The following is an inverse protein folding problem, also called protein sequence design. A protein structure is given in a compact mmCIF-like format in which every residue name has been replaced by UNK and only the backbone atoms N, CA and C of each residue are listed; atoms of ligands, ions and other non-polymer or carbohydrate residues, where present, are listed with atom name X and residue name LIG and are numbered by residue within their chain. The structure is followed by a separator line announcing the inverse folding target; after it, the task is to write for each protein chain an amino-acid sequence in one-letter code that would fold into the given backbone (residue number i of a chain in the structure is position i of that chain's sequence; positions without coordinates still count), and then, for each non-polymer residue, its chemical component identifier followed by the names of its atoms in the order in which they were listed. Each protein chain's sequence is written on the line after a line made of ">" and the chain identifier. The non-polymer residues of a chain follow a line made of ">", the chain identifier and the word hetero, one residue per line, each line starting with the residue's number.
data_IF_925675452063
#
_entry.id   IF_925675452063
#
_cell.length_a   1.000
_cell.length_b   1.000
_cell.length_c   1.000
_cell.angle_alpha   90.00
_cell.angle_beta   90.00
_cell.angle_gamma   90.00
#
_symmetry.space_group_name_H-M   'P 1'
#
loop_
_entity.id
_entity.type
_entity.pdbx_description
1 polymer ?
#
# COMPACT_ATOMS: atom_id res chain seq x y z
N UNK A 1 14.09 -2.02 4.33
CA UNK A 1 13.66 -2.81 4.51
C UNK A 1 12.22 -1.75 5.47
N UNK A 2 11.03 -2.19 5.43
CA UNK A 2 9.59 -1.81 5.96
C UNK A 2 9.05 -2.82 7.06
N UNK A 3 8.51 -2.07 8.30
CA UNK A 3 8.38 -2.65 9.76
C UNK A 3 6.43 -1.89 9.82
N UNK A 4 5.66 -2.95 9.32
CA UNK A 4 4.64 -2.14 9.44
C UNK A 4 3.81 -2.34 11.12
N UNK A 5 3.11 -1.53 11.82
CA UNK A 5 1.82 -2.24 13.13
C UNK A 5 1.22 -1.01 13.13
N UNK A 6 0.42 -1.40 13.96
CA UNK A 6 -0.71 -0.56 14.54
C UNK A 6 -0.64 0.21 15.42
N UNK A 7 -1.66 0.91 16.06
CA UNK A 7 -2.54 1.22 17.47
C UNK A 7 -2.62 0.30 18.13
N UNK A 8 -2.17 0.51 19.43
CA UNK A 8 -2.57 -0.42 20.61
C UNK A 8 -4.55 -0.86 20.27
N UNK A 9 -4.93 -2.25 20.58
CA UNK A 9 -6.23 -2.30 21.00
C UNK A 9 -6.61 -2.25 19.43
N UNK A 10 -6.43 -2.78 18.28
CA UNK A 10 -6.70 -2.31 16.71
C UNK A 10 -8.26 -3.28 16.56
N UNK A 11 -8.78 -2.63 16.08
CA UNK A 11 -10.15 -3.08 15.41
C UNK A 11 -10.05 -3.95 14.69
N UNK A 12 -10.79 -4.76 14.00
CA UNK A 12 -11.18 -5.71 12.50
C UNK A 12 -10.50 -5.14 11.35
N UNK A 13 -10.98 -4.11 11.16
CA UNK A 13 -10.81 -2.89 10.18
C UNK A 13 -9.27 -3.17 10.03
N UNK A 14 -8.94 -2.08 11.05
CA UNK A 14 -7.32 -1.82 10.93
C UNK A 14 -6.48 -3.06 10.78
N UNK A 15 -6.90 -4.73 11.67
CA UNK A 15 -6.09 -5.31 11.77
C UNK A 15 -6.04 -6.01 10.00
N UNK A 16 -7.49 -5.37 9.16
CA UNK A 16 -7.19 -5.92 7.62
C UNK A 16 -6.30 -5.09 6.38
N UNK A 17 -6.64 -3.81 7.18
CA UNK A 17 -5.62 -2.77 6.52
C UNK A 17 -4.40 -3.01 6.58
N UNK A 18 -4.00 -3.29 7.62
CA UNK A 18 -2.54 -3.56 8.12
C UNK A 18 -1.94 -5.03 7.13
N UNK A 19 -2.83 -6.03 7.56
CA UNK A 19 -2.11 -7.13 6.31
C UNK A 19 -2.54 -6.89 4.68
N UNK A 20 -3.38 -5.96 4.34
CA UNK A 20 -3.29 -5.57 3.13
C UNK A 20 -2.40 -4.66 2.49
N UNK A 21 -1.58 -3.63 3.26
CA UNK A 21 -0.57 -2.38 3.05
C UNK A 21 0.73 -3.40 3.66
N UNK A 22 0.83 -4.43 4.47
CA UNK A 22 1.82 -4.97 4.65
C UNK A 22 2.05 -6.10 3.46
N UNK A 23 1.52 -6.72 2.78
CA UNK A 23 1.88 -7.58 1.83
C UNK A 23 2.07 -6.95 0.58
N UNK A 24 1.23 -5.94 0.30
CA UNK A 24 1.14 -4.73 -0.81
C UNK A 24 2.85 -4.23 -0.82
N UNK A 25 2.86 -3.44 0.48
CA UNK A 25 4.31 -2.65 0.23
C UNK A 25 5.49 -3.81 0.53
N UNK A 26 5.46 -5.22 0.42
CA UNK A 26 6.33 -6.30 1.13
C UNK A 26 7.04 -5.77 2.38
N UNK A 27 6.26 -5.43 3.48
CA UNK A 27 6.38 -4.92 4.88
C UNK A 27 6.53 -6.27 5.69
N UNK A 28 7.61 -5.78 6.62
CA UNK A 28 7.24 -7.52 7.61
C UNK A 28 6.06 -6.53 9.29
N UNK A 29 4.86 -7.85 9.06
CA UNK A 29 3.70 -7.29 9.95
C UNK A 29 3.92 -7.55 11.38
N UNK A 30 4.38 -6.78 12.43
CA UNK A 30 4.13 -6.95 13.46
C UNK A 30 3.58 -6.42 14.10
N UNK A 31 2.30 -7.25 15.29
CA UNK A 31 1.22 -6.99 16.39
C UNK A 31 1.85 -6.22 17.53
N UNK A 32 0.81 -4.78 17.54
CA UNK A 32 0.94 -4.03 18.57
C UNK A 32 1.13 -4.68 19.79
N UNK A 33 0.16 -5.34 20.18
CA UNK A 33 0.08 -5.71 21.46
C UNK A 33 -0.28 -4.78 22.61
N UNK A 34 0.60 -5.13 23.78
CA UNK A 34 0.79 -4.51 25.05
C UNK A 34 2.05 -2.70 24.24
N UNK A 35 3.00 -3.09 23.40
CA UNK A 35 4.01 -1.79 23.39
C UNK A 35 3.87 -0.64 23.42
N UNK A 36 4.41 -0.08 23.96
CA UNK A 36 4.50 1.77 23.56
C UNK A 36 5.23 1.90 22.76
N UNK A 37 5.09 3.13 22.30
CA UNK A 37 5.79 4.02 21.46
C UNK A 37 7.70 3.30 21.20
N UNK A 38 8.16 3.73 22.43
CA UNK A 38 9.51 3.09 22.43
C UNK A 38 10.05 2.00 22.34
N UNK A 39 9.24 0.99 22.66
CA UNK A 39 9.71 -0.51 22.61
C UNK A 39 9.01 -1.09 20.51
N UNK A 40 8.32 0.19 20.35
CA UNK A 40 8.01 -0.15 19.06
C UNK A 40 9.12 0.49 18.22
N UNK A 41 9.82 1.31 18.25
CA UNK A 41 10.45 2.16 17.21
C UNK A 41 12.13 1.59 17.43
N UNK A 42 12.24 1.13 18.77
CA UNK A 42 13.06 -0.37 19.12
C UNK A 42 13.36 -1.19 18.14
N UNK A 43 12.00 -1.95 18.41
CA UNK A 43 11.95 -2.63 17.26
C UNK A 43 11.94 -2.44 15.76
N UNK A 44 11.80 -1.39 15.15
CA UNK A 44 11.82 -0.73 14.00
C UNK A 44 13.16 -0.27 13.51
N UNK A 45 14.02 -0.02 14.27
CA UNK A 45 15.47 0.30 14.63
C UNK A 45 16.13 -0.18 13.19
N UNK A 46 16.49 0.90 12.34
CA UNK A 46 17.40 0.08 11.11
C UNK A 46 16.09 -0.41 9.88
N UNK A 47 15.03 0.32 10.26
CA UNK A 47 13.84 0.01 9.40
C UNK A 47 12.81 1.20 8.98
N UNK A 48 12.23 1.59 8.38
CA UNK A 48 11.04 2.16 7.78
C UNK A 48 9.79 1.91 8.48
N UNK A 49 9.73 2.78 9.15
CA UNK A 49 8.19 1.88 10.39
C UNK A 49 6.46 2.79 9.84
N UNK A 50 5.79 1.82 9.66
CA UNK A 50 4.66 2.41 9.33
C UNK A 50 4.17 2.28 10.67
N UNK A 51 2.94 3.24 10.99
CA UNK A 51 1.50 3.07 12.08
C UNK A 51 0.47 3.27 11.57
N UNK A 52 -0.37 2.07 11.52
CA UNK A 52 -1.57 2.73 11.17
C UNK A 52 -2.21 3.03 12.39
N UNK A 53 -3.07 4.59 12.75
CA UNK A 53 -3.81 4.96 13.76
C UNK A 53 -4.97 4.71 13.26
N UNK A 54 -6.14 4.78 14.45
CA UNK A 54 -7.48 4.64 13.98
C UNK A 54 -8.12 5.88 15.10
N UNK A 55 -9.38 6.21 14.89
CA UNK A 55 -10.39 6.79 15.09
C UNK A 55 -11.94 6.44 15.21
N UNK A 56 -12.30 6.10 16.20
CA UNK A 56 -13.96 5.56 16.15
C UNK A 56 -14.12 4.39 16.13
N UNK A 57 -12.61 3.39 16.10
CA UNK A 57 -12.47 1.83 15.21
C UNK A 57 -12.75 2.03 14.03
N UNK A 58 -12.48 2.79 13.37
CA UNK A 58 -12.00 3.13 11.87
C UNK A 58 -10.12 3.04 11.84
N UNK A 59 -9.39 2.65 11.24
CA UNK A 59 -8.58 3.19 10.22
C UNK A 59 -8.46 4.75 9.57
N UNK A 60 -7.80 5.34 10.63
CA UNK A 60 -7.79 7.09 10.44
C UNK A 60 -6.43 7.72 10.32
N UNK A 61 -5.57 7.02 10.46
CA UNK A 61 -3.88 7.43 10.36
C UNK A 61 -2.81 6.50 9.67
N UNK A 62 -2.02 7.27 8.83
CA UNK A 62 -0.50 6.38 8.73
C UNK A 62 0.58 7.00 9.23
N UNK A 63 1.44 6.73 10.14
CA UNK A 63 2.51 7.64 10.50
C UNK A 63 3.40 6.88 10.38
N UNK A 64 4.70 7.62 9.52
CA UNK A 64 5.72 7.14 8.95
C UNK A 64 6.89 7.42 10.09
N UNK A 65 8.20 7.12 10.34
CA UNK A 65 8.97 6.62 10.97
C UNK A 65 10.04 6.72 10.21
N UNK A 66 11.45 7.29 10.49
CA UNK A 66 12.50 6.87 10.03
C UNK A 66 13.42 5.98 10.43
N UNK A 67 14.48 5.18 9.94
CA UNK A 67 15.04 4.14 10.41
C UNK A 67 16.18 4.82 11.80
N UNK A 68 15.94 6.06 12.40
CA UNK A 68 16.68 6.96 13.52
C UNK A 68 14.83 6.61 14.23
N UNK A 69 13.88 6.19 14.29
CA UNK A 69 12.73 6.66 14.84
C UNK A 69 12.13 8.04 14.62
N UNK A 70 12.36 8.68 13.78
CA UNK A 70 11.96 10.31 14.00
C UNK A 70 11.15 9.87 13.20
N UNK A 71 9.50 10.64 13.42
CA UNK A 71 8.26 10.79 12.73
C UNK A 71 8.58 11.79 11.55
N UNK A 72 8.76 11.50 10.34
CA UNK A 72 8.85 11.81 8.88
C UNK A 72 7.28 12.37 8.35
N UNK A 73 6.44 11.58 8.31
CA UNK A 73 5.11 11.85 7.64
C UNK A 73 4.10 11.32 8.55
N UNK A 74 2.81 12.44 9.19
CA UNK A 74 1.93 11.53 9.08
C UNK A 74 1.02 12.11 8.67
N UNK A 75 0.11 11.18 7.74
CA UNK A 75 -0.93 11.47 6.88
C UNK A 75 -2.62 10.90 7.81
N UNK A 76 -3.50 12.14 7.89
CA UNK A 76 -4.98 11.40 8.30
C UNK A 76 -5.61 11.24 7.12
N UNK A 77 -6.83 10.10 7.39
CA UNK A 77 -7.20 9.58 5.97
C UNK A 77 -8.55 9.45 6.56
N UNK A 78 -9.44 8.89 5.44
CA UNK A 78 -10.76 7.90 5.59
C UNK A 78 -10.27 7.04 4.33
N UNK A 79 -10.58 5.93 4.86
CA UNK A 79 -10.35 4.64 3.96
C UNK A 79 -11.93 4.19 2.82
N UNK A 80 -11.46 3.81 1.98
CA UNK A 80 -12.67 2.99 0.77
C UNK A 80 -11.71 1.71 0.83
N UNK A 81 -12.41 0.41 1.23
CA UNK A 81 -12.04 -0.62 0.53
C UNK A 81 -13.26 -1.24 -0.73
N UNK A 82 -12.65 -1.57 -1.40
CA UNK A 82 -13.36 -2.41 -2.35
C UNK A 82 -13.29 -3.94 -3.01
N UNK A 83 -13.41 -4.43 -3.86
CA UNK A 83 -13.36 -5.57 -4.26
C UNK A 83 -11.97 -7.02 -3.22
N UNK A 84 -12.38 -7.76 -2.43
CA UNK A 84 -11.30 -8.38 -2.20
C UNK A 84 -10.66 -8.75 -3.33
N UNK A 85 -9.59 -8.75 -2.52
CA UNK A 85 -7.95 -9.45 -4.06
C UNK A 85 -7.33 -10.20 -3.06
N UNK A 86 -7.27 -11.39 -3.87
CA UNK A 86 -6.47 -12.50 -3.26
C UNK A 86 -4.94 -12.00 -2.76
N UNK A 87 -4.64 -12.92 -1.82
CA UNK A 87 -3.48 -12.56 -1.04
C UNK A 87 -2.01 -12.34 -1.72
N UNK A 88 -2.19 -13.25 -2.68
CA UNK A 88 -1.25 -13.49 -3.64
C UNK A 88 -0.59 -12.48 -4.53
N UNK A 89 -1.97 -12.04 -4.98
CA UNK A 89 -1.65 -10.70 -6.14
C UNK A 89 -1.12 -8.98 -5.16
N UNK A 90 -1.44 -9.34 -4.10
CA UNK A 90 -0.68 -8.43 -3.22
C UNK A 90 0.42 -8.72 -2.85
N UNK A 91 1.12 -10.06 -3.26
CA UNK A 91 2.46 -10.41 -2.83
C UNK A 91 3.06 -10.71 -3.80
N UNK A 92 2.85 -11.24 -4.59
CA UNK A 92 3.74 -11.86 -5.53
C UNK A 92 3.90 -10.69 -7.06
N UNK A 93 4.16 -9.67 -6.68
CA UNK A 93 3.79 -9.15 -8.18
C UNK A 93 4.97 -7.46 -8.30
N UNK A 94 5.14 -6.80 -9.17
CA UNK A 94 5.93 -5.88 -9.42
C UNK A 94 5.14 -4.62 -8.16
N UNK A 95 6.02 -4.06 -8.20
CA UNK A 95 5.53 -2.52 -7.35
C UNK A 95 5.97 -1.39 -8.31
N UNK A 96 4.81 -1.00 -8.58
CA UNK A 96 4.79 0.47 -9.45
C UNK A 96 4.42 1.69 -8.84
N UNK A 97 5.11 2.85 -8.29
CA UNK A 97 4.15 3.84 -7.38
C UNK A 97 4.68 5.15 -8.72
N UNK A 98 3.22 6.07 -9.20
CA UNK A 98 2.95 6.82 -9.75
C UNK A 98 2.61 7.90 -8.59
N UNK A 99 2.57 9.37 -9.20
CA UNK A 99 1.91 10.40 -9.06
C UNK A 99 2.73 11.58 -9.57
N UNK A 100 1.93 12.96 -9.80
CA UNK A 100 2.58 14.12 -10.47
C UNK A 100 3.90 14.60 -9.71
N UNK A 101 5.27 14.89 -10.37
CA UNK A 101 6.20 15.14 -9.95
C UNK A 101 5.68 16.26 -9.33
N UNK A 102 4.97 17.38 -9.24
CA UNK A 102 4.48 17.99 -8.36
C UNK A 102 3.68 18.06 -7.45
N UNK A 103 3.86 16.70 -6.84
CA UNK A 103 2.95 16.32 -5.46
C UNK A 103 3.88 16.85 -4.85
N UNK A 104 3.62 17.20 -3.29
CA UNK A 104 4.42 17.11 -2.75
C UNK A 104 4.08 15.80 -1.94
N UNK A 105 2.94 15.02 -1.69
CA UNK A 105 2.77 14.02 -1.01
C UNK A 105 3.67 12.84 -2.13
N UNK A 106 3.57 12.64 -3.03
CA UNK A 106 4.22 11.71 -4.05
C UNK A 106 6.00 11.98 -3.66
N UNK A 107 6.55 13.09 -3.95
CA UNK A 107 8.10 12.96 -3.76
C UNK A 107 8.39 12.99 -2.26
N UNK A 108 8.01 13.43 -1.18
CA UNK A 108 7.52 12.43 -0.12
C UNK A 108 7.93 11.34 0.35
N UNK A 109 6.53 10.58 -0.32
CA UNK A 109 6.66 9.49 -0.25
C UNK A 109 7.22 8.48 -1.05
N UNK A 110 7.96 9.18 -2.27
CA UNK A 110 8.78 8.36 -3.29
C UNK A 110 10.45 8.06 -2.70
N UNK A 111 11.03 8.99 -1.97
CA UNK A 111 12.13 9.33 -1.05
C UNK A 111 11.84 7.96 -0.55
N UNK A 112 10.94 7.26 0.38
CA UNK A 112 11.25 6.42 1.56
C UNK A 112 10.57 5.15 1.22
N UNK A 113 9.49 4.76 0.35
CA UNK A 113 8.61 3.90 0.17
C UNK A 113 9.55 3.07 -1.18
N UNK A 114 10.41 3.58 -1.71
CA UNK A 114 11.30 2.87 -3.21
C UNK A 114 12.96 3.15 -2.99
N UNK A 115 12.90 1.53 -2.00
CA UNK A 115 14.57 1.51 -1.64
C UNK A 115 15.05 0.93 -2.89
N UNK A 116 14.15 0.30 -4.19
CA UNK A 116 14.86 -0.48 -5.51
C UNK A 116 14.59 0.75 -6.53
N UNK A 117 15.42 1.16 -7.26
CA UNK A 117 15.39 2.12 -8.43
C UNK A 117 14.95 1.36 -9.74
N UNK A 118 13.33 2.01 -9.32
CA UNK A 118 12.18 1.67 -10.50
C UNK A 118 11.57 2.73 -10.70
N UNK A 119 11.83 4.20 -11.39
CA UNK A 119 11.52 5.22 -11.74
C UNK A 119 10.88 4.79 -12.93
N UNK A 120 9.78 4.17 -13.35
CA UNK A 120 9.05 4.23 -14.52
C UNK A 120 7.68 5.36 -14.21
N UNK A 121 7.62 6.14 -15.21
CA UNK A 121 6.33 7.46 -15.51
C UNK A 121 5.81 6.65 -15.76
N UNK A 122 4.26 7.25 -15.33
CA UNK A 122 2.70 6.72 -15.93
C UNK A 122 2.53 6.95 -17.29
N UNK A 123 2.62 5.72 -17.84
CA UNK A 123 1.99 5.77 -19.71
C UNK A 123 1.14 6.72 -19.62
N UNK A 124 0.71 7.51 -20.52
CA UNK A 124 -0.24 8.34 -20.97
C UNK A 124 -1.45 7.73 -21.36
N UNK A 125 -1.51 6.46 -21.37
CA UNK A 125 -2.90 5.30 -20.71
C UNK A 125 -3.80 5.38 -19.34
N UNK A 126 -3.30 6.03 -18.48
CA UNK A 126 -3.85 6.34 -17.24
C UNK A 126 -5.47 6.93 -18.00
N UNK A 127 -5.28 8.01 -18.98
CA UNK A 127 -6.64 8.35 -19.60
C UNK A 127 -7.42 7.28 -20.09
N UNK A 128 -6.18 5.96 -20.39
CA UNK A 128 -7.27 4.69 -21.19
C UNK A 128 -7.83 4.04 -20.65
N UNK A 129 -7.34 4.04 -18.56
CA UNK A 129 -7.68 2.79 -18.00
C UNK A 129 -9.27 3.91 -17.50
N UNK A 130 -9.39 5.10 -17.39
CA UNK A 130 -10.70 5.43 -17.32
C UNK A 130 -11.97 5.09 -18.03
N UNK A 131 -11.42 5.21 -19.38
CA UNK A 131 -12.17 5.01 -20.67
C UNK A 131 -12.72 3.43 -20.53
N UNK A 132 -12.17 2.51 -20.23
CA UNK A 132 -12.66 1.40 -20.33
C UNK A 132 -13.96 1.16 -19.08
N UNK A 133 -14.39 1.88 -18.49
CA UNK A 133 -15.88 1.72 -18.02
C UNK A 133 -17.16 1.56 -18.57
N UNK A 134 -17.02 1.20 -19.97
CA UNK A 134 -18.31 0.64 -21.04
C UNK A 134 -17.56 -0.13 -21.75
N UNK A 135 -18.72 -1.39 -21.00
CA UNK A 135 -18.98 -2.79 -21.93
C UNK A 135 -17.91 -3.75 -22.77
N UNK A 136 -17.78 -4.78 -21.88
CA UNK A 136 -17.58 -5.84 -22.76
C UNK A 136 -16.59 -6.79 -23.33
N UNK A 137 -16.36 -8.06 -23.53
CA UNK A 137 -15.39 -8.60 -23.28
C UNK A 137 -14.64 -9.39 -24.45
N UNK A 138 -13.72 -10.09 -24.28
CA UNK A 138 -13.02 -11.38 -25.44
C UNK A 138 -11.24 -11.01 -26.50
N UNK A 139 -10.83 -11.92 -26.30
CA UNK A 139 -10.33 -12.83 -25.99
C UNK A 139 -8.64 -13.47 -26.63
N UNK A 140 -8.20 -14.39 -27.10
CA UNK A 140 -7.14 -14.77 -25.77
C UNK A 140 -5.67 -15.50 -25.81
N UNK A 141 -4.98 -16.07 -25.01
CA UNK A 141 -3.80 -16.77 -24.89
C UNK A 141 -2.64 -15.86 -24.76
N UNK A 142 -1.74 -16.47 -23.70
CA UNK A 142 -1.71 -17.56 -22.93
C UNK A 142 0.19 -17.59 -22.04
N UNK A 143 1.18 -18.65 -21.77
CA UNK A 143 0.93 -19.47 -21.67
C UNK A 143 1.76 -20.37 -20.94
N UNK A 144 1.16 -21.62 -19.81
CA UNK A 144 2.30 -22.56 -19.07
C UNK A 144 2.12 -21.74 -17.99
N UNK A 145 2.84 -22.42 -17.18
CA UNK A 145 2.66 -23.27 -15.56
C UNK A 145 3.74 -24.11 -14.80
N UNK A 146 3.41 -24.13 -13.20
CA UNK A 146 3.26 -25.18 -12.76
C UNK A 146 2.91 -24.78 -11.34
N UNK A 147 2.03 -25.38 -10.74
CA UNK A 147 1.40 -24.83 -9.32
C UNK A 147 1.34 -25.92 -7.91
N UNK A 148 1.48 -24.98 -6.38
CA UNK A 148 0.72 -26.10 -5.40
C UNK A 148 -0.46 -24.84 -5.40
N UNK A 149 -1.67 -25.97 -5.01
CA UNK A 149 -3.20 -24.93 -4.28
C UNK A 149 -3.53 -26.28 -3.66
N UNK A 150 -4.50 -25.88 -2.69
CA UNK A 150 -5.28 -26.48 -1.68
C UNK A 150 -6.68 -26.40 -2.23
N UNK A 151 -7.16 -27.38 -2.18
CA UNK A 151 -8.18 -27.45 -2.78
C UNK A 151 -9.80 -26.68 -2.53
N UNK A 152 -10.48 -26.39 -3.60
CA UNK A 152 -11.69 -25.40 -3.15
C UNK A 152 -11.51 -23.88 -3.87
N UNK A 153 -10.32 -23.24 -3.74
CA UNK A 153 -10.16 -22.23 -4.86
C UNK A 153 -9.83 -22.29 -6.08
N UNK A 154 -10.62 -21.39 -7.06
CA UNK A 154 -10.50 -21.24 -8.88
C UNK A 154 -8.46 -20.96 -8.46
N UNK A 155 -7.98 -21.65 -9.60
CA UNK A 155 -6.45 -21.70 -9.47
C UNK A 155 -5.93 -20.08 -10.27
N UNK A 156 -5.45 -19.49 -9.71
CA UNK A 156 -4.90 -17.98 -10.86
C UNK A 156 -4.45 -18.68 -11.81
N UNK A 157 -4.18 -17.90 -12.78
CA UNK A 157 -3.61 -18.04 -14.29
C UNK A 157 -2.08 -18.15 -14.20
N UNK A 158 -1.02 -19.41 -14.80
CA UNK A 158 -0.13 -19.22 -14.08
C UNK A 158 0.86 -18.40 -15.08
N UNK A 159 0.62 -17.85 -15.81
CA UNK A 159 1.52 -17.00 -16.55
C UNK A 159 1.34 -15.29 -16.40
N UNK A 160 0.15 -14.92 -15.73
CA UNK A 160 0.26 -13.55 -15.80
C UNK A 160 1.01 -12.96 -14.34
N UNK A 161 2.00 -11.87 -14.99
CA UNK A 161 2.95 -11.66 -13.69
C UNK A 161 1.89 -10.36 -12.73
N UNK A 162 1.83 -10.36 -11.79
CA UNK A 162 1.12 -9.63 -10.77
C UNK A 162 1.63 -8.23 -10.73
N UNK A 163 0.78 -7.08 -10.61
CA UNK A 163 0.91 -5.84 -10.65
C UNK A 163 0.37 -4.94 -9.97
N UNK A 164 1.10 -4.46 -8.83
CA UNK A 164 0.50 -3.72 -7.56
C UNK A 164 1.28 -2.19 -7.94
N UNK A 165 0.25 -1.40 -8.19
CA UNK A 165 0.05 0.02 -8.29
C UNK A 165 -0.29 0.84 -7.62
N UNK A 166 0.63 1.68 -6.86
CA UNK A 166 0.15 2.81 -5.75
C UNK A 166 0.16 4.03 -6.57
N UNK A 167 -1.27 5.14 -6.67
CA UNK A 167 -0.64 6.13 -7.41
C UNK A 167 -1.47 7.31 -6.27
N UNK A 168 -0.13 8.05 -5.93
CA UNK A 168 -0.51 9.09 -5.16
C UNK A 168 -0.83 10.33 -5.73
N UNK A 169 -1.29 11.10 -5.44
CA UNK A 169 -2.51 12.18 -5.21
C UNK A 169 -2.30 13.00 -4.05
N UNK A 170 -2.29 14.38 -3.83
CA UNK A 170 -1.87 14.99 -2.70
C UNK A 170 -3.63 14.81 -1.69
N UNK A 171 -4.52 14.60 -2.65
CA UNK A 171 -6.08 14.23 -1.84
C UNK A 171 -5.92 12.75 -1.87
N UNK A 172 -5.34 11.79 -2.15
CA UNK A 172 -5.51 10.39 -2.07
C UNK A 172 -4.58 9.52 -2.67
N UNK A 173 -4.10 8.44 -1.80
CA UNK A 173 -3.73 6.98 -2.18
C UNK A 173 -4.68 5.89 -2.52
N UNK A 174 -4.11 5.92 -3.92
CA UNK A 174 -5.17 4.62 -4.67
C UNK A 174 -4.45 3.44 -5.00
N UNK A 175 -4.91 2.35 -4.48
CA UNK A 175 -3.99 1.06 -4.24
C UNK A 175 -4.46 0.04 -5.63
N UNK A 176 -3.67 -0.48 -6.38
CA UNK A 176 -4.61 -1.52 -7.62
C UNK A 176 -3.80 -3.23 -7.46
N UNK A 177 -4.71 -3.64 -7.73
CA UNK A 177 -3.71 -5.12 -8.35
C UNK A 177 -4.06 -5.37 -9.60
N UNK A 178 -3.46 -5.23 -10.42
CA UNK A 178 -3.49 -5.32 -11.53
C UNK A 178 -4.37 -4.14 -12.32
N UNK A 179 -5.11 -4.39 -12.40
CA UNK A 179 -6.58 -2.87 -13.02
C UNK A 179 -7.27 -2.80 -11.62
N UNK A 180 -7.31 -3.88 -10.92
CA UNK A 180 -8.91 -3.54 -9.94
C UNK A 180 -7.61 -2.53 -9.02
N UNK A 181 -8.70 -1.55 -8.84
CA UNK A 181 -8.68 -0.57 -7.69
C UNK A 181 -9.64 -1.43 -5.99
N UNK A 182 -8.68 -1.68 -5.13
CA UNK A 182 -8.90 -2.58 -4.07
C UNK A 182 -8.93 -1.66 -2.85
N UNK A 183 -8.61 -0.63 -2.87
CA UNK A 183 -8.07 0.15 -1.65
C UNK A 183 -8.03 1.60 -1.70
N UNK A 184 -8.64 2.78 -1.58
CA UNK A 184 -8.45 4.57 -1.39
C UNK A 184 -8.17 5.14 -0.37
N UNK A 185 -7.46 6.13 -0.13
CA UNK A 185 -7.29 6.07 1.03
C UNK A 185 -7.41 8.20 0.48
N UNK A 186 -8.32 8.29 1.07
CA UNK A 186 -8.31 10.36 0.59
C UNK A 186 -7.60 10.81 1.97
N UNK A 187 -6.98 11.78 1.81
CA UNK A 187 -6.05 12.29 2.66
C UNK A 187 -7.24 13.35 3.28
N UNK A 188 -6.90 13.92 4.57
CA UNK A 188 -7.25 14.74 5.14
C UNK A 188 -6.74 15.64 6.08
N UNK A 189 -5.54 15.46 5.51
CA UNK A 189 -4.63 16.31 6.42
C UNK A 189 -3.14 16.16 6.77
N UNK A 190 -2.32 16.52 6.70
CA UNK A 190 -0.68 15.82 6.66
C UNK A 190 0.26 16.50 7.58
N UNK A 191 0.43 15.69 8.34
CA UNK A 191 1.64 16.60 9.43
C UNK A 191 2.84 15.89 9.34
N UNK A 192 3.88 16.75 8.69
CA UNK A 192 5.79 16.51 8.51
C UNK A 192 6.09 17.37 9.65
N UNK A 193 7.07 16.42 10.47
CA UNK A 193 8.12 17.12 10.99
C UNK A 193 9.82 17.44 10.36
N UNK A 194 9.90 17.37 9.09
CA UNK A 194 10.71 18.04 8.17
C UNK A 194 10.45 19.55 7.70
N UNK A 195 11.76 20.50 8.34
CA UNK A 195 11.93 21.73 8.61
C UNK A 195 12.44 21.57 7.22
N UNK A 196 11.40 22.74 6.09
CA UNK A 196 11.73 22.85 4.86
C UNK A 196 13.34 24.24 5.07
N UNK A 197 14.34 24.26 4.66
CA UNK A 197 15.39 24.88 4.83
C UNK A 197 15.80 24.95 3.91
#
# INVERSE_FOLDING_TARGET
>A
MMLLTSSRKPSFKTKILCKKLALFCDAAYMTRGKMSMSEVLERGSGAVLCVVGEYHGNPGSLSFYDPTGRLFISLRFSETSFESVPQAELRYGERIFYGPESSALFNLLNTFMIEDKGLIMPPDSLNELFKHNKKEPQSEGGVRAVPWVLEGDPKPKPNAAYVRRLYVQDDRLDFYSNDRLFLRLYIKGIKSELSVH
#
